data_IF_105157753443
#
_entry.id   IF_105157753443
#
_cell.length_a   1.000
_cell.length_b   1.000
_cell.length_c   1.000
_cell.angle_alpha   90.00
_cell.angle_beta   90.00
_cell.angle_gamma   90.00
#
_symmetry.space_group_name_H-M   'P 1'
#
loop_
_entity.id
_entity.type
_entity.pdbx_description
1 polymer ?
#
# COMPACT_ATOMS: atom_id res chain seq x y z
N UNK A 1 7.39 13.60 69.69
CA UNK A 1 8.12 13.86 68.57
C UNK A 1 7.21 13.90 67.04
N UNK A 2 7.37 14.08 66.20
CA UNK A 2 6.29 13.91 64.74
C UNK A 2 6.97 14.20 63.54
N UNK A 3 7.23 13.77 62.52
CA UNK A 3 8.23 13.89 61.12
C UNK A 3 7.14 14.41 60.25
N UNK A 4 7.78 15.29 59.77
CA UNK A 4 6.80 16.19 58.93
C UNK A 4 7.47 16.42 57.30
N UNK A 5 7.38 15.88 56.39
CA UNK A 5 7.81 15.99 55.20
C UNK A 5 7.75 14.74 53.81
N UNK A 6 6.44 15.45 53.26
CA UNK A 6 6.33 16.14 51.88
C UNK A 6 7.14 16.15 51.42
N UNK A 7 7.28 15.35 49.74
CA UNK A 7 6.07 15.57 48.87
C UNK A 7 6.40 14.54 47.84
N UNK A 8 5.65 14.03 47.34
CA UNK A 8 4.55 14.33 46.24
C UNK A 8 4.73 14.03 45.22
N UNK A 9 4.94 13.52 44.50
CA UNK A 9 4.59 13.64 43.43
C UNK A 9 3.57 12.26 42.54
N UNK A 10 2.68 13.23 41.78
CA UNK A 10 1.13 12.11 41.43
C UNK A 10 1.50 10.96 40.48
N UNK A 11 0.78 10.00 40.62
CA UNK A 11 -0.98 9.83 40.73
C UNK A 11 -1.54 10.30 38.96
N UNK A 12 -2.02 9.41 38.37
CA UNK A 12 -2.97 8.40 38.45
C UNK A 12 -3.12 7.12 37.00
N UNK A 13 -4.14 7.07 36.42
CA UNK A 13 -4.97 5.65 36.76
C UNK A 13 -4.84 4.57 35.85
N UNK A 14 -4.46 3.33 36.36
CA UNK A 14 -5.96 2.61 37.21
C UNK A 14 -7.09 2.16 36.73
N UNK A 15 -7.31 0.60 36.57
CA UNK A 15 -8.34 0.19 36.01
C UNK A 15 -9.07 -0.37 34.35
N UNK A 16 -8.20 -1.59 34.39
CA UNK A 16 -8.86 -2.88 34.70
C UNK A 16 -10.36 -2.84 34.44
N UNK A 17 -10.72 -3.77 33.59
CA UNK A 17 -11.62 -4.82 33.87
C UNK A 17 -11.53 -5.60 32.52
N UNK A 18 -11.38 -7.43 33.21
CA UNK A 18 -12.01 -8.62 32.30
C UNK A 18 -13.10 -9.50 33.05
N UNK A 19 -13.88 -9.86 32.17
CA UNK A 19 -14.49 -11.14 32.17
C UNK A 19 -16.12 -10.87 31.61
N UNK A 20 -16.21 -11.53 30.41
CA UNK A 20 -17.62 -12.15 29.76
C UNK A 20 -17.60 -13.38 28.99
N UNK A 21 -17.15 -14.00 29.16
CA UNK A 21 -17.66 -15.33 28.78
C UNK A 21 -18.51 -15.77 29.19
N UNK A 22 -19.79 -15.85 28.53
CA UNK A 22 -20.72 -16.88 28.86
C UNK A 22 -21.53 -16.20 26.99
N UNK A 23 -21.61 -17.25 26.74
CA UNK A 23 -21.86 -16.96 25.07
C UNK A 23 -22.25 -18.41 24.10
N UNK A 24 -22.84 -19.67 24.51
CA UNK A 24 -22.61 -20.58 23.91
C UNK A 24 -23.56 -20.83 22.36
N UNK A 25 -22.57 -20.59 21.38
CA UNK A 25 -23.54 -20.61 20.57
C UNK A 25 -22.30 -21.87 19.39
N UNK A 26 -22.27 -23.31 19.19
CA UNK A 26 -22.19 -24.29 18.47
C UNK A 26 -21.47 -23.80 16.86
N UNK A 27 -20.44 -22.96 16.59
CA UNK A 27 -19.95 -22.64 15.11
C UNK A 27 -18.97 -23.00 15.16
N UNK A 28 -18.13 -23.91 15.11
CA UNK A 28 -16.79 -23.87 14.58
C UNK A 28 -16.71 -23.35 13.23
N UNK A 29 -15.86 -22.54 12.97
CA UNK A 29 -14.17 -22.52 11.91
C UNK A 29 -13.95 -21.09 12.18
N UNK A 30 -12.32 -21.31 12.54
CA UNK A 30 -11.24 -20.47 11.94
C UNK A 30 -10.99 -19.12 12.60
N UNK A 31 -10.65 -18.21 13.37
CA UNK A 31 -10.21 -17.27 13.25
C UNK A 31 -9.56 -17.25 12.08
N UNK A 32 -9.61 -16.69 11.16
CA UNK A 32 -9.28 -15.92 10.04
C UNK A 32 -9.03 -14.48 10.02
N UNK A 33 -8.13 -14.20 10.89
CA UNK A 33 -7.29 -12.73 10.92
C UNK A 33 -6.98 -12.14 10.18
N UNK A 34 -7.33 -11.03 9.38
CA UNK A 34 -7.33 -10.62 8.23
C UNK A 34 -6.22 -10.02 7.23
N UNK A 35 -5.52 -10.84 6.71
CA UNK A 35 -4.37 -10.12 6.21
C UNK A 35 -4.70 -9.40 4.62
N UNK A 36 -6.34 -10.21 4.27
CA UNK A 36 -6.94 -9.24 2.91
C UNK A 36 -6.78 -7.81 2.86
N UNK A 37 -6.76 -7.29 4.21
CA UNK A 37 -7.27 -5.75 3.85
C UNK A 37 -6.30 -5.12 3.18
N UNK A 38 -5.02 -5.05 4.56
CA UNK A 38 -3.30 -4.22 4.25
C UNK A 38 -2.99 -5.00 2.61
N UNK A 39 -3.03 -6.31 2.32
CA UNK A 39 -2.32 -6.76 1.11
C UNK A 39 -3.16 -6.43 0.01
N UNK A 40 -4.58 -5.94 -0.12
CA UNK A 40 -5.13 -5.50 -1.10
C UNK A 40 -5.09 -4.26 -1.25
N UNK A 41 -4.81 -3.45 -0.05
CA UNK A 41 -4.37 -2.02 -0.13
C UNK A 41 -3.05 -2.09 -0.98
N UNK A 42 -1.85 -2.46 -0.41
CA UNK A 42 -0.56 -2.40 -0.90
C UNK A 42 -0.24 -2.57 -2.54
N UNK A 43 -1.39 -3.69 -3.00
CA UNK A 43 -2.02 -3.96 -4.04
C UNK A 43 -2.60 -3.14 -5.01
N UNK A 44 -3.12 -1.70 -4.49
CA UNK A 44 -3.69 -0.87 -5.40
C UNK A 44 -2.45 0.28 -4.91
N UNK A 45 -1.38 0.50 -3.83
CA UNK A 45 -0.83 1.31 -4.15
C UNK A 45 -0.03 1.06 -4.96
N UNK A 46 1.07 0.00 -5.27
CA UNK A 46 2.00 -0.40 -5.94
C UNK A 46 1.03 0.00 -7.52
N UNK A 47 -0.43 -0.50 -7.90
CA UNK A 47 -0.89 0.13 -9.01
C UNK A 47 -0.98 1.30 -9.68
N UNK A 48 -1.12 2.25 -8.67
CA UNK A 48 -1.36 3.46 -8.26
C UNK A 48 0.29 4.16 -9.36
N UNK A 49 1.26 3.70 -7.98
CA UNK A 49 2.45 4.37 -8.22
C UNK A 49 2.88 3.60 -9.88
N UNK A 50 2.62 2.59 -10.40
CA UNK A 50 2.87 2.36 -11.52
C UNK A 50 2.31 2.78 -12.67
N UNK A 51 0.98 3.57 -12.30
CA UNK A 51 0.01 4.44 -13.32
C UNK A 51 0.87 5.85 -13.05
N UNK A 52 0.97 6.06 -12.04
CA UNK A 52 1.61 7.69 -11.86
C UNK A 52 3.12 7.46 -12.61
N UNK A 53 4.19 6.42 -12.70
CA UNK A 53 5.12 6.98 -13.44
C UNK A 53 5.03 6.62 -15.32
N UNK A 54 3.69 6.01 -15.91
CA UNK A 54 3.49 5.68 -17.20
C UNK A 54 3.25 7.00 -17.71
N UNK A 55 2.42 7.83 -16.89
CA UNK A 55 1.48 9.13 -16.85
C UNK A 55 2.73 10.05 -17.05
N UNK A 56 3.95 10.10 -16.21
CA UNK A 56 4.52 11.19 -15.83
C UNK A 56 6.17 10.67 -16.62
N UNK A 57 6.67 9.45 -16.81
CA UNK A 57 8.04 9.60 -16.64
C UNK A 57 8.41 9.10 -18.20
N UNK A 58 7.96 9.51 -19.34
CA UNK A 58 7.94 9.66 -20.96
C UNK A 58 9.26 8.67 -21.47
N UNK A 59 10.64 8.57 -20.74
CA UNK A 59 11.77 7.47 -21.18
C UNK A 59 11.58 6.25 -20.06
N UNK A 60 11.05 6.13 -19.78
CA UNK A 60 10.40 4.43 -18.70
C UNK A 60 9.50 4.03 -19.44
N UNK A 61 9.27 2.75 -19.78
CA UNK A 61 8.04 1.77 -20.12
C UNK A 61 7.73 0.71 -18.97
N UNK A 62 6.40 1.03 -18.57
CA UNK A 62 5.38 0.13 -17.60
C UNK A 62 5.16 -1.18 -17.63
N UNK A 63 5.41 -2.36 -17.39
CA UNK A 63 4.51 -3.66 -17.40
C UNK A 63 3.29 -3.51 -17.08
N UNK A 64 2.17 -3.06 -16.93
CA UNK A 64 1.13 -3.44 -16.41
C UNK A 64 1.01 -5.20 -15.82
N UNK A 65 1.48 -5.55 -16.56
CA UNK A 65 1.18 -7.45 -16.87
C UNK A 65 2.01 -7.50 -15.35
N UNK A 66 2.67 -7.32 -15.35
CA UNK A 66 3.91 -7.49 -13.89
C UNK A 66 2.92 -6.59 -12.62
N UNK A 67 2.44 -5.84 -12.74
CA UNK A 67 1.86 -5.23 -11.51
C UNK A 67 0.08 -5.85 -11.35
N UNK A 68 -0.38 -6.36 -12.04
CA UNK A 68 -1.50 -7.15 -12.23
C UNK A 68 -1.15 -8.44 -11.57
N UNK A 69 -0.14 -8.93 -11.67
CA UNK A 69 0.48 -10.81 -11.42
C UNK A 69 0.52 -10.34 -10.27
N UNK A 70 1.10 -8.93 -9.26
CA UNK A 70 1.77 -8.76 -7.96
C UNK A 70 0.69 -8.55 -6.96
N UNK A 71 -0.72 -7.44 -7.98
CA UNK A 71 -1.85 -7.85 -7.23
C UNK A 71 -2.91 -8.99 -7.02
N UNK A 72 -2.93 -9.80 -7.94
CA UNK A 72 -3.58 -10.75 -8.11
C UNK A 72 -3.40 -11.98 -6.51
N UNK A 73 -2.01 -11.95 -6.53
CA UNK A 73 -1.31 -12.61 -5.38
C UNK A 73 -1.55 -12.39 -4.14
N UNK A 74 -1.73 -10.92 -4.30
CA UNK A 74 -2.74 -10.01 -3.11
C UNK A 74 -4.09 -10.71 -2.77
N UNK A 75 -4.74 -11.22 -3.94
CA UNK A 75 -6.03 -11.97 -3.93
C UNK A 75 -7.03 -10.37 -4.51
N UNK A 76 -6.11 -9.23 -5.27
CA UNK A 76 -6.70 -8.51 -6.33
C UNK A 76 -6.97 -8.42 -7.94
N UNK A 77 -8.20 -9.21 -8.22
CA UNK A 77 -8.26 -8.96 -10.04
C UNK A 77 -8.36 -7.75 -10.11
N UNK A 78 -7.51 -7.94 -11.52
CA UNK A 78 -7.79 -6.75 -12.06
C UNK A 78 -8.98 -6.29 -13.12
N UNK A 79 -10.21 -7.37 -12.68
CA UNK A 79 -11.37 -7.05 -13.10
C UNK A 79 -12.30 -6.52 -12.00
N UNK A 80 -11.49 -5.95 -10.90
CA UNK A 80 -12.23 -5.32 -9.70
C UNK A 80 -12.19 -4.04 -9.58
N UNK A 81 -10.43 -3.53 -10.81
CA UNK A 81 -10.08 -1.89 -10.61
C UNK A 81 -10.30 -1.56 -12.24
N UNK A 82 -10.70 -2.16 -13.23
CA UNK A 82 -11.18 -1.58 -14.00
C UNK A 82 -12.40 -0.66 -14.23
N UNK A 83 -12.58 -0.07 -15.38
CA UNK A 83 -14.28 1.03 -15.25
C UNK A 83 -15.72 -0.61 -14.80
N UNK A 84 -16.23 0.43 -14.02
CA UNK A 84 -16.85 -0.93 -13.10
C UNK A 84 -16.94 -2.11 -12.55
N UNK A 85 -15.70 -1.93 -11.87
CA UNK A 85 -15.21 -2.97 -10.96
C UNK A 85 -14.99 -2.40 -9.87
N UNK A 86 -15.82 -3.47 -8.84
CA UNK A 86 -16.09 -3.50 -7.22
C UNK A 86 -14.97 -2.72 -6.54
N UNK A 87 -13.88 -2.57 -6.77
CA UNK A 87 -12.29 -1.94 -5.85
C UNK A 87 -11.92 -0.52 -6.76
N UNK A 88 -12.71 -0.28 -7.84
CA UNK A 88 -12.67 1.34 -8.53
C UNK A 88 -12.38 2.35 -8.05
N UNK A 89 -13.55 2.29 -7.13
CA UNK A 89 -13.46 4.22 -5.98
C UNK A 89 -12.28 4.05 -5.12
N UNK A 90 -12.17 2.68 -4.61
CA UNK A 90 -10.86 2.35 -4.26
C UNK A 90 -9.37 2.97 -4.68
N UNK A 91 -9.04 2.08 -5.65
CA UNK A 91 -8.08 2.51 -6.64
C UNK A 91 -7.83 4.24 -7.11
N UNK A 92 -9.20 4.67 -7.45
CA UNK A 92 -8.85 6.47 -7.44
C UNK A 92 -8.52 7.19 -6.29
N UNK A 93 -9.52 6.84 -5.20
CA UNK A 93 -9.08 7.52 -3.94
C UNK A 93 -7.33 7.01 -3.48
N UNK A 94 -6.75 5.65 -3.57
CA UNK A 94 -5.17 5.94 -3.84
C UNK A 94 -4.73 6.49 -4.24
N UNK A 95 -4.54 6.68 -5.70
CA UNK A 95 -4.17 7.39 -6.71
C UNK A 95 -4.14 9.02 -6.58
N UNK A 96 -5.06 9.55 -5.88
CA UNK A 96 -5.57 10.69 -5.90
C UNK A 96 -4.80 11.02 -4.65
N UNK A 97 -4.30 10.27 -3.71
CA UNK A 97 -3.60 10.38 -1.84
C UNK A 97 -2.48 10.53 -2.81
N UNK A 98 -2.11 9.56 -3.62
CA UNK A 98 -0.51 9.22 -3.75
C UNK A 98 -0.03 10.85 -5.08
N UNK A 99 -0.60 11.02 -5.79
CA UNK A 99 -0.27 12.22 -6.93
C UNK A 99 -0.63 13.50 -6.16
N UNK A 100 -0.49 13.64 -4.49
CA UNK A 100 -0.78 15.05 -3.86
C UNK A 100 1.13 14.85 -3.22
N UNK A 101 1.70 13.07 -2.93
CA UNK A 101 2.37 12.94 -2.24
C UNK A 101 3.82 12.89 -2.87
N UNK A 102 3.92 12.84 -4.66
CA UNK A 102 5.41 12.69 -5.06
C UNK A 102 5.70 13.50 -5.64
N UNK A 103 6.97 13.88 -5.81
CA UNK A 103 7.38 14.60 -6.85
C UNK A 103 7.57 13.91 -8.25
N UNK A 104 7.56 14.73 -9.72
CA UNK A 104 8.08 14.27 -11.05
C UNK A 104 9.54 13.41 -10.38
N UNK A 105 10.29 14.06 -10.16
CA UNK A 105 11.61 13.40 -9.87
C UNK A 105 12.02 11.92 -8.79
N UNK A 106 10.76 11.99 -8.16
CA UNK A 106 10.84 11.37 -6.92
C UNK A 106 10.14 9.61 -7.83
N UNK A 107 9.26 10.19 -8.93
CA UNK A 107 8.82 9.01 -9.21
C UNK A 107 9.87 8.50 -10.61
N UNK A 108 10.12 9.34 -11.42
CA UNK A 108 10.82 8.87 -12.50
C UNK A 108 12.04 8.33 -12.12
N UNK A 109 12.98 8.95 -10.97
CA UNK A 109 13.86 8.51 -9.81
C UNK A 109 13.73 7.00 -9.20
N UNK A 110 13.61 7.64 -8.37
CA UNK A 110 13.73 6.69 -6.93
C UNK A 110 12.99 6.03 -6.93
N UNK A 111 11.37 5.96 -7.12
CA UNK A 111 10.12 4.81 -6.99
C UNK A 111 10.32 4.11 -8.50
N UNK A 112 10.86 4.75 -9.47
CA UNK A 112 11.22 4.08 -10.55
C UNK A 112 11.74 2.95 -10.37
N UNK A 113 12.87 3.06 -9.67
CA UNK A 113 14.54 2.37 -9.49
C UNK A 113 13.50 0.93 -8.45
N UNK A 114 12.80 1.74 -7.20
CA UNK A 114 12.34 0.88 -6.49
C UNK A 114 11.24 -0.55 -6.88
N UNK A 115 10.30 -0.06 -7.78
CA UNK A 115 9.59 -0.84 -8.73
C UNK A 115 10.44 -1.76 -9.82
N UNK A 116 11.50 -1.70 -10.28
CA UNK A 116 12.55 -2.35 -11.14
C UNK A 116 12.98 -3.29 -10.29
N UNK A 117 13.53 -2.84 -9.18
CA UNK A 117 13.96 -3.83 -8.23
C UNK A 117 13.16 -5.46 -7.62
N UNK A 118 11.98 -3.87 -6.71
CA UNK A 118 10.97 -4.85 -6.16
C UNK A 118 9.85 -6.53 -6.67
N UNK A 119 10.06 -5.54 -8.34
CA UNK A 119 9.15 -5.92 -9.04
C UNK A 119 9.89 -6.54 -10.62
N UNK A 120 10.78 -7.04 -10.50
CA UNK A 120 11.70 -7.06 -11.60
C UNK A 120 10.89 -7.07 -13.20
N UNK A 121 11.26 -5.97 -14.21
CA UNK A 121 10.73 -5.68 -15.28
C UNK A 121 9.42 -5.11 -15.13
N UNK A 122 8.76 -5.05 -14.21
CA UNK A 122 7.26 -3.98 -13.79
C UNK A 122 7.99 -2.25 -14.15
N UNK A 123 9.17 -1.95 -14.65
CA UNK A 123 9.48 -0.81 -14.61
C UNK A 123 10.81 -0.90 -15.96
N UNK A 124 10.56 -0.58 -16.75
CA UNK A 124 12.61 -0.74 -17.58
C UNK A 124 12.23 0.75 -18.45
N UNK A 125 13.59 1.26 -18.66
CA UNK A 125 13.98 2.10 -19.62
C UNK A 125 13.43 2.02 -21.12
N UNK A 126 12.85 2.91 -21.43
CA UNK A 126 11.88 3.06 -23.14
C UNK A 126 13.15 3.37 -24.11
N UNK A 127 13.86 1.93 -24.52
CA UNK A 127 14.74 2.50 -25.43
C UNK A 127 13.83 2.83 -26.84
N UNK A 128 13.29 4.56 -26.93
CA UNK A 128 13.22 5.08 -28.21
C UNK A 128 14.92 5.37 -28.52
N UNK A 129 15.78 4.19 -28.83
CA UNK A 129 16.46 4.17 -29.61
C UNK A 129 16.50 4.88 -31.14
N UNK A 130 16.87 6.76 -31.10
CA UNK A 130 16.65 7.30 -32.19
C UNK A 130 17.56 6.38 -33.57
N UNK A 131 16.81 6.51 -34.82
CA UNK A 131 17.98 4.99 -35.75
C UNK A 131 19.22 6.00 -36.46
N UNK A 132 19.51 7.03 -35.37
CA UNK A 132 20.77 7.96 -36.14
C UNK A 132 21.68 8.43 -35.04
N UNK A 133 21.43 7.25 -33.88
CA UNK A 133 22.36 7.44 -32.78
C UNK A 133 23.45 7.54 -32.48
N UNK A 134 24.06 9.03 -32.02
CA UNK A 134 25.11 9.55 -31.53
C UNK A 134 24.86 10.35 -30.44
N UNK A 135 26.22 10.50 -29.50
CA UNK A 135 26.32 11.76 -28.79
C UNK A 135 26.95 12.34 -29.71
#
# INVERSE_FOLDING_TARGET
>A
MSLQSSRATWIRVLVVFISALLGCNAGRARDADSPTTSAATDALEVLADLTMIDGTCRDLVVNFGIGFRFAAAQGVAATAILPGGARRAEFEAVLQNRQGNFGRDDLCGRMAQNYAEALPGSVTTGYYRSADGKP
#
